data_IF_890048135876
#
_entry.id   IF_890048135876
#
_cell.length_a   1.000
_cell.length_b   1.000
_cell.length_c   1.000
_cell.angle_alpha   90.00
_cell.angle_beta   90.00
_cell.angle_gamma   90.00
#
_symmetry.space_group_name_H-M   'P 1'
#
loop_
_entity.id
_entity.type
_entity.pdbx_description
1 polymer ?
#
# COMPACT_ATOMS: atom_id res chain seq x y z
N UNK A 1 21.85 47.10 -51.24
CA UNK A 1 22.22 45.74 -50.51
C UNK A 1 22.02 45.80 -49.13
N UNK A 2 20.78 46.26 -47.96
CA UNK A 2 20.65 46.90 -46.75
C UNK A 2 19.38 45.84 -46.45
N UNK A 3 18.46 46.27 -47.68
CA UNK A 3 17.02 45.79 -47.42
C UNK A 3 17.25 44.65 -46.83
N UNK A 4 17.90 43.23 -47.80
CA UNK A 4 17.90 42.25 -47.51
C UNK A 4 18.46 41.58 -46.23
N UNK A 5 19.08 41.89 -45.64
CA UNK A 5 19.07 41.80 -44.29
C UNK A 5 18.32 41.55 -42.81
N UNK A 6 17.77 42.67 -43.43
CA UNK A 6 16.28 42.86 -42.88
C UNK A 6 15.09 41.96 -42.45
N UNK A 7 14.77 41.34 -43.59
CA UNK A 7 13.86 40.27 -43.99
C UNK A 7 14.70 38.71 -43.43
N UNK A 8 15.88 38.44 -43.73
CA UNK A 8 16.34 37.38 -42.97
C UNK A 8 16.03 37.11 -41.38
N UNK A 9 15.89 38.12 -40.76
CA UNK A 9 15.86 38.10 -39.01
C UNK A 9 14.21 38.25 -39.08
N UNK A 10 13.23 38.08 -39.28
CA UNK A 10 12.00 38.24 -38.83
C UNK A 10 11.86 36.51 -39.57
N UNK A 11 12.01 35.59 -39.87
CA UNK A 11 11.52 34.11 -40.22
C UNK A 11 11.67 33.24 -39.25
N UNK A 12 12.55 33.34 -38.15
CA UNK A 12 12.54 32.44 -37.39
C UNK A 12 11.56 33.09 -35.94
N UNK A 13 10.91 34.11 -35.83
CA UNK A 13 10.17 34.24 -34.98
C UNK A 13 8.52 33.89 -34.61
N UNK A 14 8.08 33.57 -36.01
CA UNK A 14 7.09 32.79 -36.27
C UNK A 14 7.29 31.59 -36.26
N UNK A 15 7.94 30.53 -36.17
CA UNK A 15 8.46 29.29 -36.18
C UNK A 15 8.60 28.96 -34.66
N UNK A 16 8.51 29.69 -33.55
CA UNK A 16 8.95 29.55 -32.26
C UNK A 16 7.10 29.47 -31.62
N UNK A 17 5.80 29.70 -32.26
CA UNK A 17 4.73 30.11 -32.00
C UNK A 17 4.14 28.05 -32.17
N UNK A 18 4.43 27.66 -32.92
CA UNK A 18 4.02 26.25 -33.40
C UNK A 18 4.04 25.23 -32.26
N UNK A 19 5.58 25.51 -32.02
CA UNK A 19 6.45 24.40 -30.99
C UNK A 19 5.90 24.30 -29.89
N UNK A 20 5.48 26.12 -29.11
CA UNK A 20 5.07 26.06 -28.07
C UNK A 20 3.32 25.67 -27.73
N UNK A 21 2.79 25.52 -28.63
CA UNK A 21 1.55 24.83 -28.31
C UNK A 21 1.37 23.56 -28.50
N UNK A 22 2.71 22.35 -29.04
CA UNK A 22 2.65 21.30 -28.69
C UNK A 22 3.28 20.65 -27.47
N UNK A 23 4.27 21.59 -26.64
CA UNK A 23 4.53 21.34 -25.96
C UNK A 23 3.92 21.75 -24.44
N UNK A 24 3.28 22.83 -24.41
CA UNK A 24 2.10 23.14 -23.38
C UNK A 24 0.94 22.10 -23.44
N UNK A 25 1.01 21.18 -24.68
CA UNK A 25 -0.69 20.35 -24.85
C UNK A 25 -0.10 19.12 -23.87
N UNK A 26 0.68 18.40 -24.21
CA UNK A 26 1.88 17.24 -23.94
C UNK A 26 2.16 17.18 -22.80
N UNK A 27 3.01 18.33 -22.22
CA UNK A 27 3.18 18.44 -20.47
C UNK A 27 2.36 18.12 -19.40
N UNK A 28 1.03 18.46 -19.69
CA UNK A 28 -0.06 18.57 -18.52
C UNK A 28 0.21 16.88 -18.50
N UNK A 29 -0.45 16.16 -19.71
CA UNK A 29 -1.00 15.28 -19.89
C UNK A 29 -0.07 13.65 -18.88
N UNK A 30 1.12 14.17 -19.12
CA UNK A 30 2.37 13.01 -18.73
C UNK A 30 2.40 13.32 -17.18
N UNK A 31 2.27 14.66 -16.52
CA UNK A 31 2.42 14.94 -15.51
C UNK A 31 1.09 14.39 -14.70
N UNK A 32 0.04 14.90 -15.28
CA UNK A 32 -1.25 14.19 -14.62
C UNK A 32 -1.11 12.73 -14.61
N UNK A 33 -0.49 11.45 -15.86
CA UNK A 33 -0.86 10.47 -15.94
C UNK A 33 0.08 9.43 -14.58
N UNK A 34 1.66 10.19 -14.10
CA UNK A 34 2.18 10.24 -13.09
C UNK A 34 1.82 10.04 -11.75
N UNK A 35 0.82 11.34 -11.79
CA UNK A 35 0.12 11.51 -10.05
C UNK A 35 -1.16 10.28 -9.97
N UNK A 36 -1.74 10.41 -11.26
CA UNK A 36 -3.04 9.07 -11.13
C UNK A 36 -2.52 8.01 -10.98
N UNK A 37 -1.62 7.32 -11.39
CA UNK A 37 -0.46 6.22 -11.46
C UNK A 37 -0.01 5.66 -9.60
N UNK A 38 0.57 6.62 -8.98
CA UNK A 38 0.56 6.61 -7.66
C UNK A 38 -0.10 7.05 -6.31
N UNK A 39 -1.41 7.34 -7.07
CA UNK A 39 -2.91 7.41 -6.58
C UNK A 39 -4.01 6.01 -6.62
N UNK A 40 -3.64 5.46 -7.77
CA UNK A 40 -4.19 4.56 -8.29
C UNK A 40 -3.55 2.81 -8.07
N UNK A 41 -1.99 2.95 -7.45
CA UNK A 41 -2.07 1.51 -6.56
C UNK A 41 -3.24 1.20 -5.14
N UNK A 42 -4.10 1.06 -6.06
CA UNK A 42 -5.60 1.70 -5.80
C UNK A 42 -6.20 1.09 -4.59
N UNK A 43 -6.78 1.86 -3.59
CA UNK A 43 -7.72 1.70 -2.09
C UNK A 43 -8.01 0.02 -2.73
N UNK A 44 -8.16 -0.26 -3.78
CA UNK A 44 -8.83 -1.85 -3.84
C UNK A 44 -7.75 -3.20 -3.41
N UNK A 45 -6.44 -2.31 -4.17
CA UNK A 45 -5.55 -3.48 -3.76
C UNK A 45 -4.85 -3.85 -1.97
N UNK A 46 -4.97 -2.58 -1.49
CA UNK A 46 -4.57 -2.46 0.13
C UNK A 46 -5.86 -2.71 0.83
N UNK A 47 -7.65 -2.98 0.37
CA UNK A 47 -8.21 -3.46 1.19
C UNK A 47 -8.63 -5.08 0.83
N UNK A 48 -8.31 -5.50 -0.26
CA UNK A 48 -7.88 -6.98 -0.71
C UNK A 48 -6.60 -7.52 0.37
N UNK A 49 -5.79 -7.21 0.39
CA UNK A 49 -4.33 -7.10 1.31
C UNK A 49 -4.99 -7.14 3.11
N UNK A 50 -5.56 -5.80 3.17
CA UNK A 50 -6.13 -5.95 4.57
C UNK A 50 -7.20 -6.63 4.93
N UNK A 51 -8.05 -7.56 4.15
CA UNK A 51 -8.76 -8.79 4.35
C UNK A 51 -8.24 -9.94 3.99
N UNK A 52 -7.24 -10.08 3.71
CA UNK A 52 -6.78 -11.33 3.76
C UNK A 52 -5.60 -11.11 5.50
N UNK A 53 -4.92 -10.30 5.50
CA UNK A 53 -4.72 -10.16 6.70
C UNK A 53 -5.40 -10.45 7.89
N UNK A 54 -6.73 -9.85 8.10
CA UNK A 54 -7.39 -9.83 8.86
C UNK A 54 -8.07 -11.32 9.30
N UNK A 55 -8.11 -12.26 8.09
CA UNK A 55 -8.66 -13.89 7.57
C UNK A 55 -7.70 -14.67 8.68
N UNK A 56 -6.10 -14.26 8.43
CA UNK A 56 -4.97 -14.86 8.33
C UNK A 56 -5.09 -14.89 10.03
N UNK A 57 -5.13 -13.72 10.85
CA UNK A 57 -5.32 -12.87 11.96
C UNK A 57 -6.53 -13.91 12.63
N UNK A 58 -7.38 -13.95 12.42
CA UNK A 58 -8.60 -15.13 12.98
C UNK A 58 -8.50 -16.03 13.27
N UNK A 59 -7.50 -16.78 11.69
CA UNK A 59 -7.48 -18.14 11.88
C UNK A 59 -6.05 -18.43 12.59
N UNK A 60 -5.33 -17.62 13.20
CA UNK A 60 -4.13 -17.63 14.03
C UNK A 60 -4.69 -17.48 15.47
N UNK A 61 -5.60 -16.38 15.53
CA UNK A 61 -6.19 -16.70 16.97
C UNK A 61 -7.39 -17.58 17.44
N UNK A 62 -7.98 -18.49 16.35
CA UNK A 62 -8.69 -19.71 16.40
C UNK A 62 -8.21 -20.28 16.73
N UNK A 63 -7.09 -21.01 16.18
CA UNK A 63 -6.25 -21.87 16.45
C UNK A 63 -5.02 -21.88 18.20
N UNK A 64 -4.68 -20.77 18.08
CA UNK A 64 -4.27 -20.70 19.57
C UNK A 64 -4.97 -20.74 20.40
N UNK A 65 -6.37 -19.99 20.56
CA UNK A 65 -7.56 -20.17 21.74
C UNK A 65 -8.03 -22.01 21.69
N UNK A 66 -8.00 -22.60 20.79
CA UNK A 66 -8.02 -24.11 21.07
C UNK A 66 -7.34 -24.75 21.43
N UNK A 67 -5.76 -24.03 20.96
CA UNK A 67 -4.39 -24.72 21.95
C UNK A 67 -4.43 -24.55 23.47
N UNK A 68 -5.11 -23.01 23.99
CA UNK A 68 -5.19 -22.38 25.02
C UNK A 68 -6.45 -23.47 26.16
N UNK A 69 -7.68 -23.53 25.24
CA UNK A 69 -8.52 -24.05 26.20
C UNK A 69 -8.27 -25.54 26.21
N UNK A 70 -7.47 -26.18 25.22
CA UNK A 70 -6.90 -28.19 25.60
C UNK A 70 -5.68 -27.53 26.56
N UNK A 71 -4.79 -26.86 26.80
CA UNK A 71 -3.77 -26.92 27.88
C UNK A 71 -4.19 -26.44 29.19
N UNK A 72 -5.37 -25.97 28.91
CA UNK A 72 -6.49 -25.64 30.52
C UNK A 72 -6.90 -26.57 30.79
N UNK A 73 -7.73 -27.36 29.74
CA UNK A 73 -8.24 -28.66 30.00
C UNK A 73 -7.10 -29.70 30.72
N UNK A 74 -6.01 -29.85 30.35
CA UNK A 74 -5.13 -30.59 30.87
C UNK A 74 -4.90 -30.01 32.51
N UNK A 75 -4.50 -29.04 32.48
CA UNK A 75 -3.89 -28.24 33.77
C UNK A 75 -5.21 -28.77 34.55
N UNK A 76 -6.20 -28.41 34.61
CA UNK A 76 -7.19 -28.47 35.64
C UNK A 76 -7.50 -30.41 35.86
N UNK A 77 -6.92 -31.21 35.18
CA UNK A 77 -6.77 -32.32 35.18
C UNK A 77 -5.18 -33.06 35.68
N UNK A 78 -4.71 -31.57 36.08
CA UNK A 78 -3.56 -31.88 37.31
C UNK A 78 -1.75 -32.08 36.45
N UNK A 79 -1.70 -31.56 35.32
CA UNK A 79 -1.04 -31.91 34.46
C UNK A 79 0.12 -30.06 34.73
N UNK A 80 0.99 -29.74 35.75
CA UNK A 80 1.74 -28.72 35.43
C UNK A 80 2.17 -28.02 34.64
N UNK A 81 2.82 -28.67 33.55
CA UNK A 81 3.25 -28.38 32.65
C UNK A 81 2.38 -27.58 31.41
N UNK A 82 1.10 -28.23 31.49
CA UNK A 82 0.03 -27.42 30.63
C UNK A 82 -0.32 -26.43 31.21
N UNK A 83 -0.33 -26.32 32.24
CA UNK A 83 -1.12 -24.87 33.19
C UNK A 83 0.01 -23.90 32.86
N UNK A 84 1.45 -24.03 32.91
CA UNK A 84 2.06 -22.96 32.08
C UNK A 84 1.99 -22.97 30.96
N UNK A 85 2.20 -23.50 30.15
CA UNK A 85 1.79 -23.69 28.46
C UNK A 85 0.47 -22.84 28.30
N UNK A 86 -0.68 -22.96 29.43
CA UNK A 86 -1.97 -22.08 29.46
C UNK A 86 -1.30 -20.41 29.32
N UNK A 87 -0.86 -20.50 30.30
CA UNK A 87 -0.67 -18.99 30.10
C UNK A 87 -0.05 -18.27 29.31
N UNK A 88 1.50 -18.96 28.89
CA UNK A 88 2.12 -18.95 27.46
C UNK A 88 0.93 -18.52 26.20
N UNK A 89 0.66 -19.72 26.39
CA UNK A 89 -0.69 -19.10 25.13
C UNK A 89 -1.62 -18.20 24.84
N UNK A 90 -1.59 -17.75 26.51
CA UNK A 90 -2.96 -16.33 26.99
C UNK A 90 -2.40 -15.14 26.73
N UNK A 91 -1.15 -15.34 26.21
CA UNK A 91 0.00 -13.98 26.51
C UNK A 91 0.26 -14.22 24.70
N UNK A 92 0.81 -14.83 23.88
CA UNK A 92 0.47 -15.48 22.81
C UNK A 92 -0.95 -14.50 22.10
N UNK A 93 -2.13 -15.00 22.33
CA UNK A 93 -3.30 -14.66 22.10
C UNK A 93 -3.64 -13.05 21.92
N UNK A 94 -3.17 -12.45 23.44
CA UNK A 94 -2.91 -10.94 23.58
C UNK A 94 -1.76 -10.45 22.74
N UNK A 95 -0.95 -10.93 22.21
CA UNK A 95 0.25 -10.24 21.83
C UNK A 95 -0.43 -10.28 19.70
N UNK A 96 -1.03 -11.16 19.67
CA UNK A 96 -1.95 -11.56 18.01
C UNK A 96 -2.90 -10.44 18.48
N UNK A 97 -3.99 -10.36 19.47
CA UNK A 97 -4.77 -9.57 19.97
C UNK A 97 -4.60 -7.60 19.43
N UNK A 98 -3.07 -7.60 19.98
CA UNK A 98 -2.98 -6.25 20.12
C UNK A 98 -1.95 -5.86 18.58
N UNK A 99 -1.81 -6.84 17.62
CA UNK A 99 -1.36 -6.41 16.66
C UNK A 99 -2.01 -5.45 15.53
N UNK A 100 -1.67 -4.37 15.18
CA UNK A 100 -2.71 -3.85 13.94
C UNK A 100 -2.37 -4.28 12.79
N UNK A 101 -3.55 -4.15 12.41
CA UNK A 101 -4.16 -4.55 10.94
C UNK A 101 -4.59 -3.57 10.02
#
# INVERSE_FOLDING_TARGET
MRILIIAALTAPLLTGCVSAVKTVVTAPVKAVGKVADWSTTSQEESDRNRGRAMREREAKLGKLSRQRDKATEKCRAGREDQCQRAEVLDHEIEAVMAEPI
#
